data_IF_754110532461
#
_entry.id   IF_754110532461
#
_cell.length_a   1.000
_cell.length_b   1.000
_cell.length_c   1.000
_cell.angle_alpha   90.00
_cell.angle_beta   90.00
_cell.angle_gamma   90.00
#
_symmetry.space_group_name_H-M   'P 1'
#
loop_
_entity.id
_entity.type
_entity.pdbx_description
1 polymer ?
#
# COMPACT_ATOMS: atom_id res chain seq x y z
N UNK A 1 -1.20 -5.91 19.95
CA UNK A 1 -2.23 -6.80 18.71
C UNK A 1 -1.86 -6.09 17.42
N UNK A 2 -1.39 -6.31 16.61
CA UNK A 2 -1.51 -5.42 15.24
C UNK A 2 -2.64 -5.68 14.33
N UNK A 3 -3.03 -5.08 13.28
CA UNK A 3 -4.60 -5.27 12.50
C UNK A 3 -4.17 -4.54 11.37
N UNK A 4 -4.34 -5.23 10.40
CA UNK A 4 -3.91 -4.77 9.15
C UNK A 4 -4.98 -4.86 7.71
N UNK A 5 -5.83 -4.03 7.50
CA UNK A 5 -6.64 -4.53 6.19
C UNK A 5 -6.09 -4.84 5.07
N UNK A 6 -7.10 -6.09 4.20
CA UNK A 6 -6.45 -6.62 3.01
C UNK A 6 -7.88 -6.55 2.50
N UNK A 7 -8.27 -5.62 1.51
CA UNK A 7 -9.79 -5.35 1.24
C UNK A 7 -11.13 -5.61 2.43
N UNK A 8 -11.49 -6.25 2.32
CA UNK A 8 -12.72 -6.62 3.12
C UNK A 8 -12.29 -7.90 4.64
N UNK A 9 -10.89 -7.94 4.64
CA UNK A 9 -10.71 -8.77 5.56
C UNK A 9 -10.11 -7.90 6.42
N UNK A 10 -9.61 -8.45 7.66
CA UNK A 10 -8.60 -7.68 8.64
C UNK A 10 -7.86 -8.93 9.04
N UNK A 11 -6.95 -8.82 9.21
CA UNK A 11 -5.19 -9.23 9.75
C UNK A 11 -5.49 -9.00 11.24
N UNK A 12 -5.04 -9.87 11.93
CA UNK A 12 -4.69 -9.63 13.25
C UNK A 12 -3.43 -10.74 13.52
N UNK A 13 -2.55 -9.79 14.69
CA UNK A 13 -1.62 -10.73 14.56
C UNK A 13 -0.68 -10.15 15.73
N UNK A 14 0.05 -10.82 16.47
CA UNK A 14 1.34 -10.19 17.67
C UNK A 14 2.57 -10.10 16.90
N UNK A 15 3.20 -9.14 17.12
CA UNK A 15 4.49 -8.96 16.44
C UNK A 15 5.31 -7.81 16.48
N UNK A 16 5.99 -7.29 15.81
CA UNK A 16 6.79 -5.73 15.42
C UNK A 16 6.51 -5.18 14.05
N UNK A 17 6.47 -3.55 14.55
CA UNK A 17 6.89 -3.06 12.94
C UNK A 17 8.40 -2.99 12.68
N UNK A 18 8.53 -3.82 11.61
CA UNK A 18 10.24 -3.49 10.91
C UNK A 18 10.54 -2.24 10.28
N UNK A 19 9.53 -1.94 9.33
CA UNK A 19 9.38 -0.92 8.74
C UNK A 19 7.93 0.09 8.19
N UNK A 20 8.07 1.55 7.73
CA UNK A 20 7.25 1.78 7.32
C UNK A 20 7.44 3.30 6.66
N UNK A 21 6.53 3.49 5.52
CA UNK A 21 7.24 4.64 4.45
C UNK A 21 6.03 4.63 3.90
N UNK A 22 5.77 6.33 3.14
CA UNK A 22 4.66 6.77 2.41
C UNK A 22 5.58 8.12 1.40
N UNK A 23 4.60 7.93 0.29
CA UNK A 23 4.88 8.65 -0.74
C UNK A 23 4.33 9.82 -0.93
N UNK A 24 3.45 10.41 0.25
CA UNK A 24 2.51 11.43 0.49
C UNK A 24 3.65 12.99 0.25
N UNK A 25 3.04 13.23 -0.14
CA UNK A 25 4.12 15.09 0.06
C UNK A 25 2.71 16.05 0.28
N UNK A 26 3.23 17.41 0.73
CA UNK A 26 2.21 18.53 0.56
C UNK A 26 1.75 18.93 -0.50
N UNK A 27 0.16 18.50 -0.83
CA UNK A 27 -0.48 18.73 -1.86
C UNK A 27 -0.59 17.46 -2.80
N UNK A 28 -0.58 16.07 -2.16
CA UNK A 28 -0.60 14.97 -3.20
C UNK A 28 -2.43 14.97 -2.80
N UNK A 29 -2.71 14.68 -3.67
CA UNK A 29 -4.06 13.81 -4.51
C UNK A 29 -4.12 12.77 -3.99
N UNK A 30 -3.09 11.99 -4.23
CA UNK A 30 -2.91 10.16 -4.04
C UNK A 30 -1.16 10.02 -3.68
N UNK A 31 -1.16 9.07 -3.18
CA UNK A 31 -0.22 8.46 -2.27
C UNK A 31 -0.34 6.86 -1.52
N UNK A 32 0.53 6.51 -1.60
CA UNK A 32 0.78 5.19 -1.10
C UNK A 32 1.30 5.31 0.52
N UNK A 33 0.60 3.74 1.16
CA UNK A 33 1.72 3.86 2.75
C UNK A 33 2.01 2.42 2.34
N UNK A 34 2.83 2.14 2.92
CA UNK A 34 3.65 0.95 3.40
C UNK A 34 3.93 0.49 4.89
N UNK A 35 3.88 -0.71 5.48
CA UNK A 35 4.13 -0.94 6.53
C UNK A 35 4.47 -2.70 6.33
N UNK A 36 5.48 -2.45 7.27
CA UNK A 36 6.11 -4.59 6.78
C UNK A 36 6.24 -4.70 8.64
N UNK A 37 5.70 -5.99 8.62
CA UNK A 37 5.84 -6.44 10.55
C UNK A 37 6.23 -7.61 9.90
N UNK A 38 6.42 -8.32 11.25
CA UNK A 38 7.11 -9.70 11.49
C UNK A 38 6.32 -10.12 12.86
N UNK A 39 5.38 -11.24 12.19
CA UNK A 39 4.91 -11.86 13.64
C UNK A 39 5.74 -12.64 14.58
N UNK A 40 4.88 -13.09 15.55
CA UNK A 40 5.88 -13.32 16.44
C UNK A 40 6.49 -15.08 16.13
N UNK A 41 5.45 -15.41 15.21
CA UNK A 41 6.00 -16.57 14.67
C UNK A 41 7.15 -16.52 13.55
N UNK A 42 7.52 -15.72 13.08
CA UNK A 42 8.54 -15.21 12.14
C UNK A 42 7.97 -15.08 10.61
N UNK A 43 6.48 -14.61 10.42
CA UNK A 43 6.65 -14.55 9.11
C UNK A 43 6.34 -13.15 8.55
N UNK A 44 6.13 -12.53 7.35
CA UNK A 44 5.84 -11.27 7.27
C UNK A 44 4.62 -11.08 6.92
N UNK A 45 4.08 -9.86 7.34
CA UNK A 45 3.07 -9.38 6.86
C UNK A 45 3.25 -7.94 5.84
N UNK A 46 3.44 -7.71 5.07
CA UNK A 46 3.28 -6.52 4.10
C UNK A 46 1.89 -5.73 3.90
N UNK A 47 1.72 -4.38 4.38
CA UNK A 47 0.43 -3.72 4.14
C UNK A 47 0.74 -2.29 3.12
N UNK A 48 -0.41 -2.66 2.27
CA UNK A 48 -0.12 -1.45 1.28
C UNK A 48 -1.67 -0.44 1.00
N UNK A 49 -1.19 0.44 1.40
CA UNK A 49 -2.57 1.13 1.71
C UNK A 49 -2.79 2.92 0.60
N UNK A 50 -3.14 2.41 -0.49
CA UNK A 50 -3.91 3.71 -1.00
C UNK A 50 -4.64 4.53 -1.11
N UNK A 51 -4.11 5.95 -0.61
CA UNK A 51 -5.04 7.26 -0.01
C UNK A 51 -5.51 7.47 -1.60
N UNK A 52 -6.79 7.92 -1.78
CA UNK A 52 -6.87 9.14 -2.73
C UNK A 52 -7.96 10.32 -2.71
N UNK A 53 -7.87 11.22 -3.07
CA UNK A 53 -8.81 12.61 -2.69
C UNK A 53 -9.68 12.62 -3.76
N UNK A 54 -9.50 11.73 -4.39
CA UNK A 54 -10.58 11.64 -5.82
C UNK A 54 -11.96 10.93 -5.64
N UNK A 55 -12.95 11.26 -6.38
CA UNK A 55 -14.26 10.93 -6.48
C UNK A 55 -13.86 9.47 -7.10
N UNK A 56 -14.73 8.49 -6.88
CA UNK A 56 -14.79 7.34 -7.38
C UNK A 56 -16.03 6.90 -7.59
N UNK A 57 -16.29 6.61 -8.74
CA UNK A 57 -17.71 5.28 -8.61
C UNK A 57 -17.67 4.43 -8.12
N UNK A 58 -18.98 3.81 -7.67
CA UNK A 58 -19.09 2.18 -6.83
C UNK A 58 -19.01 1.33 -7.44
N UNK A 59 -18.45 1.57 -9.03
CA UNK A 59 -18.14 0.30 -10.00
C UNK A 59 -16.70 0.79 -10.27
N UNK A 60 -15.63 1.44 -9.66
CA UNK A 60 -14.80 1.98 -9.94
C UNK A 60 -13.79 0.75 -9.99
N UNK A 61 -12.58 0.43 -11.47
CA UNK A 61 -11.92 -1.18 -11.07
C UNK A 61 -10.78 -0.74 -9.53
N UNK A 62 -10.47 0.15 -9.34
CA UNK A 62 -9.79 0.45 -8.57
C UNK A 62 -10.29 0.48 -7.17
N UNK A 63 -11.33 0.79 -7.05
CA UNK A 63 -12.38 0.41 -5.79
C UNK A 63 -12.36 -1.16 -5.48
N UNK A 64 -12.76 -2.08 -6.87
CA UNK A 64 -12.67 -3.37 -6.43
C UNK A 64 -11.60 -4.15 -6.66
N UNK A 65 -10.43 -3.57 -7.11
CA UNK A 65 -8.97 -4.68 -6.99
C UNK A 65 -8.72 -4.45 -5.40
N UNK A 66 -8.64 -2.70 -5.03
CA UNK A 66 -7.81 -3.02 -3.69
C UNK A 66 -8.72 -3.14 -2.68
N UNK A 67 -10.22 -3.24 -2.57
CA UNK A 67 -11.23 -2.28 -1.45
C UNK A 67 -11.19 -1.54 -1.08
N UNK A 68 -12.18 -1.42 0.22
CA UNK A 68 -12.56 0.36 0.55
C UNK A 68 -11.97 0.10 1.99
N UNK A 69 -11.55 1.04 2.83
CA UNK A 69 -11.24 0.98 4.05
C UNK A 69 -11.80 2.70 4.51
N UNK A 70 -12.77 2.83 5.49
CA UNK A 70 -13.34 3.86 5.41
C UNK A 70 -12.28 4.83 6.18
N UNK A 71 -11.51 6.15 6.43
CA UNK A 71 -11.14 6.34 7.33
C UNK A 71 -11.94 7.53 8.11
N UNK A 72 -12.41 8.17 7.39
CA UNK A 72 -12.97 9.66 7.88
C UNK A 72 -13.87 9.90 7.34
N UNK A 73 -14.98 10.50 7.65
CA UNK A 73 -16.46 11.38 6.47
C UNK A 73 -15.89 12.83 6.97
N UNK A 74 -14.86 13.14 6.82
CA UNK A 74 -14.48 14.45 6.33
C UNK A 74 -15.25 15.16 5.58
N UNK A 75 -15.19 16.86 5.54
CA UNK A 75 -15.74 17.27 4.27
C UNK A 75 -14.93 17.13 2.96
N UNK A 76 -15.83 16.83 1.72
CA UNK A 76 -15.06 16.63 0.93
C UNK A 76 -14.05 18.31 0.70
N UNK A 77 -12.88 17.59 0.10
CA UNK A 77 -11.67 18.65 -0.42
C UNK A 77 -12.21 18.95 -1.79
N UNK A 78 -12.22 20.75 -2.27
CA UNK A 78 -12.83 21.28 -3.25
C UNK A 78 -11.50 20.99 -4.15
N UNK A 79 -10.54 20.41 -3.99
CA UNK A 79 -9.39 19.95 -4.47
C UNK A 79 -9.54 18.33 -5.24
N UNK A 80 -10.61 17.70 -4.49
CA UNK A 80 -10.46 16.17 -4.94
C UNK A 80 -11.23 16.47 -6.00
N UNK A 81 -10.64 15.91 -7.48
CA UNK A 81 -10.75 15.32 -8.36
C UNK A 81 -11.11 14.03 -9.01
N UNK A 82 -11.90 13.80 -9.75
CA UNK A 82 -12.34 12.65 -10.27
C UNK A 82 -11.86 11.63 -10.78
N UNK A 83 -12.00 10.17 -10.57
CA UNK A 83 -11.01 9.36 -10.70
C UNK A 83 -10.98 9.35 -12.42
N UNK A 84 -9.79 8.94 -12.98
CA UNK A 84 -9.71 8.62 -14.65
C UNK A 84 -10.23 7.10 -14.81
N UNK A 85 -9.67 6.29 -13.94
CA UNK A 85 -10.04 5.15 -14.57
C UNK A 85 -11.76 4.69 -14.49
N UNK A 86 -12.66 5.64 -13.94
CA UNK A 86 -14.28 5.39 -13.81
C UNK A 86 -14.81 6.55 -14.17
N UNK A 87 -14.14 7.94 -14.45
CA UNK A 87 -14.34 8.87 -15.08
C UNK A 87 -15.59 9.03 -14.56
N UNK A 88 -15.81 9.23 -13.80
CA UNK A 88 -17.03 9.52 -12.44
C UNK A 88 -17.09 11.30 -12.19
N UNK A 89 -17.63 12.20 -12.68
CA UNK A 89 -17.83 13.16 -12.28
C UNK A 89 -18.34 13.88 -11.07
N UNK A 90 -17.54 15.06 -10.76
CA UNK A 90 -18.40 15.27 -9.16
C UNK A 90 -19.86 15.47 -8.85
N UNK A 91 -20.30 15.79 -10.30
CA UNK A 91 -21.95 16.78 -10.72
C UNK A 91 -22.78 15.12 -10.36
N UNK A 92 -22.36 13.95 -11.25
CA UNK A 92 -23.29 13.11 -11.28
C UNK A 92 -23.25 11.91 -10.57
N UNK A 93 -22.98 11.81 -9.14
CA UNK A 93 -23.09 10.59 -8.20
C UNK A 93 -23.24 10.55 -6.75
N UNK A 94 -23.60 9.69 -6.54
CA UNK A 94 -23.26 9.61 -4.84
C UNK A 94 -21.79 9.84 -4.45
N UNK A 95 -21.54 10.94 -4.07
CA UNK A 95 -19.51 10.74 -4.20
C UNK A 95 -19.32 9.84 -2.97
N UNK A 96 -18.09 8.55 -3.73
CA UNK A 96 -17.50 8.27 -2.42
C UNK A 96 -16.68 9.09 -2.07
N UNK A 97 -16.75 8.81 -0.71
CA UNK A 97 -15.43 9.69 -0.07
C UNK A 97 -14.17 9.74 -0.50
N UNK A 98 -13.67 11.09 -0.71
CA UNK A 98 -12.01 11.06 -1.23
C UNK A 98 -10.95 10.09 -0.31
N UNK A 99 -11.43 10.10 0.85
CA UNK A 99 -10.50 9.49 1.86
C UNK A 99 -10.73 7.84 2.13
N UNK A 100 -11.55 7.34 1.03
CA UNK A 100 -11.59 5.85 1.09
C UNK A 100 -10.73 5.26 0.84
N UNK A 101 -10.01 4.54 1.71
CA UNK A 101 -8.58 3.86 1.10
C UNK A 101 -8.66 2.36 0.14
N UNK A 102 -7.95 1.97 -0.70
CA UNK A 102 -7.54 0.73 -1.09
C UNK A 102 -6.15 0.09 -0.15
N UNK A 103 -6.90 -1.01 0.36
CA UNK A 103 -6.18 -1.69 1.06
C UNK A 103 -5.47 -3.14 0.34
N UNK A 104 -4.58 -3.55 0.84
CA UNK A 104 -4.11 -4.93 0.33
C UNK A 104 -2.31 -5.23 1.02
N UNK A 105 -3.09 -6.70 1.77
CA UNK A 105 -1.91 -7.19 2.67
C UNK A 105 -1.45 -8.23 1.89
N UNK A 106 -0.20 -8.64 2.30
CA UNK A 106 0.19 -10.37 1.95
C UNK A 106 1.28 -10.73 3.66
N UNK A 107 0.69 -12.01 3.22
CA UNK A 107 1.13 -12.67 4.97
C UNK A 107 2.26 -13.65 3.99
N UNK A 108 3.66 -14.08 4.18
CA UNK A 108 4.64 -14.42 3.53
C UNK A 108 5.73 -15.28 5.02
N UNK A 109 6.12 -16.38 4.38
CA UNK A 109 7.34 -16.71 5.42
C UNK A 109 8.75 -16.41 5.17
N UNK A 110 8.78 -16.14 3.84
CA UNK A 110 9.67 -15.58 3.13
C UNK A 110 9.78 -14.21 2.75
N UNK A 111 11.19 -13.51 2.90
CA UNK A 111 11.04 -11.97 2.92
C UNK A 111 11.09 -12.10 0.99
N UNK A 112 11.96 -12.77 0.50
CA UNK A 112 11.98 -12.90 -0.82
C UNK A 112 10.65 -12.40 -1.27
N UNK A 113 9.63 -13.35 -1.25
CA UNK A 113 8.47 -12.89 -1.00
C UNK A 113 7.78 -11.36 -1.23
N UNK A 114 8.19 -10.70 0.05
CA UNK A 114 8.25 -9.29 0.48
C UNK A 114 8.87 -8.70 -1.12
N UNK A 115 9.86 -8.68 -1.15
CA UNK A 115 10.48 -7.62 -1.94
C UNK A 115 9.98 -8.37 -3.29
N UNK A 116 9.44 -9.31 -3.95
CA UNK A 116 8.69 -9.66 -5.50
C UNK A 116 7.83 -8.98 -5.24
N UNK A 117 6.66 -8.83 -4.26
CA UNK A 117 5.79 -8.36 -3.98
C UNK A 117 5.46 -6.65 -4.24
N UNK A 118 6.60 -5.75 -3.69
CA UNK A 118 7.26 -4.28 -4.14
C UNK A 118 8.13 -4.05 -5.40
N UNK A 119 8.48 -5.24 -6.17
CA UNK A 119 8.79 -5.12 -7.59
C UNK A 119 7.59 -4.22 -8.04
N UNK A 120 7.38 -3.45 -9.16
CA UNK A 120 6.53 -2.90 -10.47
C UNK A 120 7.75 -3.11 -11.86
N UNK A 121 7.43 -3.06 -12.74
CA UNK A 121 7.35 -3.34 -13.72
C UNK A 121 7.07 -2.07 -15.17
N UNK A 122 8.35 -1.54 -15.73
CA UNK A 122 7.95 -0.33 -16.64
C UNK A 122 7.82 -1.18 -18.10
N UNK A 123 7.66 -0.59 -19.00
CA UNK A 123 7.00 -0.35 -19.99
C UNK A 123 7.62 -1.43 -21.07
N UNK A 124 9.33 -1.87 -20.77
CA UNK A 124 9.79 -2.72 -21.57
C UNK A 124 9.97 -3.86 -20.59
N UNK A 125 9.41 -3.83 -19.85
CA UNK A 125 9.34 -5.32 -18.55
C UNK A 125 10.37 -5.38 -17.77
N UNK A 126 11.42 -4.36 -17.80
CA UNK A 126 12.38 -4.46 -16.51
C UNK A 126 11.78 -4.06 -15.29
N UNK A 127 11.93 -4.96 -14.02
CA UNK A 127 11.28 -4.77 -12.59
C UNK A 127 12.42 -3.06 -12.08
N UNK A 128 11.85 -2.59 -10.95
CA UNK A 128 12.01 -1.80 -10.60
C UNK A 128 11.74 -1.78 -8.77
N UNK A 129 11.92 -1.07 -8.18
CA UNK A 129 11.50 -0.34 -6.92
C UNK A 129 11.41 1.36 -6.46
N UNK A 130 10.13 1.26 -6.12
CA UNK A 130 9.92 3.01 -6.47
C UNK A 130 10.55 3.38 -4.86
N UNK A 131 10.84 4.85 -4.90
CA UNK A 131 11.64 5.16 -4.02
C UNK A 131 10.90 5.24 -2.61
N UNK A 132 9.74 4.76 -2.48
CA UNK A 132 8.68 4.56 -0.85
C UNK A 132 9.19 3.22 -0.66
N UNK A 133 9.40 2.02 -1.68
CA UNK A 133 9.68 0.50 -1.40
C UNK A 133 10.74 0.27 -0.79
N UNK A 134 12.00 1.56 -1.50
CA UNK A 134 13.40 1.21 -0.92
C UNK A 134 13.02 1.76 0.26
N UNK A 135 12.49 3.04 0.86
CA UNK A 135 12.97 3.48 2.53
C UNK A 135 12.14 2.61 3.14
N UNK A 136 10.85 1.66 2.89
CA UNK A 136 10.48 0.76 3.61
C UNK A 136 11.72 -0.22 3.82
N UNK A 137 12.33 -1.06 2.82
CA UNK A 137 13.36 -1.65 2.57
C UNK A 137 14.57 -1.34 3.54
N UNK A 138 15.13 -0.54 3.71
CA UNK A 138 15.82 0.02 4.15
C UNK A 138 15.53 0.29 5.66
N UNK A 139 14.44 0.73 5.77
CA UNK A 139 14.10 0.78 7.31
C UNK A 139 14.22 -0.70 8.07
N UNK A 140 13.56 -1.61 7.29
CA UNK A 140 13.27 -2.99 7.70
C UNK A 140 14.53 -3.63 7.71
N UNK A 141 15.53 -3.61 7.11
CA UNK A 141 16.68 -3.89 6.92
C UNK A 141 17.36 -3.57 8.39
N UNK A 142 17.30 -2.53 8.55
CA UNK A 142 18.08 -2.54 9.84
C UNK A 142 17.30 -3.07 11.02
N UNK A 143 16.30 -3.59 11.12
CA UNK A 143 15.61 -4.06 12.35
C UNK A 143 15.97 -5.89 11.71
N UNK A 144 15.60 -6.30 10.87
CA UNK A 144 15.71 -7.95 10.34
C UNK A 144 16.88 -7.97 9.08
N UNK A 145 17.83 -8.99 9.75
CA UNK A 145 18.62 -9.39 8.67
C UNK A 145 18.44 -10.44 7.36
N UNK A 146 17.50 -11.15 7.88
CA UNK A 146 16.96 -11.60 6.26
C UNK A 146 16.43 -10.81 5.55
N UNK A 147 15.88 -9.74 5.90
CA UNK A 147 15.30 -8.68 4.91
C UNK A 147 16.58 -7.87 4.24
N UNK A 148 17.59 -7.63 4.86
CA UNK A 148 18.86 -6.72 4.87
C UNK A 148 19.81 -7.93 4.01
N UNK A 149 19.50 -9.20 3.96
CA UNK A 149 19.99 -10.19 2.98
C UNK A 149 19.56 -10.22 2.05
N UNK A 150 17.92 -10.03 1.72
CA UNK A 150 17.03 -10.35 0.45
C UNK A 150 17.76 -8.99 -0.21
N UNK A 151 17.63 -8.14 0.25
CA UNK A 151 17.16 -6.56 -0.72
C UNK A 151 18.61 -5.95 -1.32
N UNK A 152 19.88 -6.33 -0.13
CA UNK A 152 20.93 -5.70 0.08
C UNK A 152 22.04 -6.36 -0.51
N UNK A 153 21.80 -7.85 -0.90
CA UNK A 153 23.08 -9.22 -1.42
C UNK A 153 22.27 -9.49 -2.51
N UNK A 154 22.79 -9.40 -3.57
CA UNK A 154 22.65 -10.06 -5.15
C UNK A 154 23.71 -10.90 -5.15
N UNK A 155 23.45 -12.22 -5.40
CA UNK A 155 24.93 -13.13 -6.21
C UNK A 155 24.19 -13.35 -7.67
N UNK A 156 26.08 -12.17 -8.21
CA UNK A 156 26.16 -12.36 -9.34
C UNK A 156 26.82 -14.05 -9.72
N UNK A 157 25.70 -14.27 -11.05
CA UNK A 157 27.11 -15.34 -11.20
C UNK A 157 27.95 -15.15 -12.41
#
# INVERSE_FOLDING_TARGET
>A
MYEVKDGSRTLQFNGKLLGESTSWRRGSTRWIEFALYQTENGSYVLSRIGVSLVYHGSTCPLVKRYGLVEVSTTEISEDAVSCEECNTSKNEVPIVFPEKNRTWAQVSDDPEAVLEALYKYDDGGARYLTKVAQRLLEEASKKDKKVEQVYKVEIIP
#
